data_IF_070122648206
#
_entry.id   IF_070122648206
#
_cell.length_a   1.000
_cell.length_b   1.000
_cell.length_c   1.000
_cell.angle_alpha   90.00
_cell.angle_beta   90.00
_cell.angle_gamma   90.00
#
_symmetry.space_group_name_H-M   'P 1'
#
loop_
_entity.id
_entity.type
_entity.pdbx_description
1 polymer ?
#
# COMPACT_ATOMS: atom_id res chain seq x y z
N UNK A 1 -8.45 -24.08 15.33
CA UNK A 1 -6.95 -23.71 15.34
C UNK A 1 -6.71 -24.00 14.14
N UNK A 2 -7.70 -23.56 12.98
CA UNK A 2 -7.20 -24.28 11.42
C UNK A 2 -7.36 -22.97 10.41
N UNK A 3 -7.64 -21.39 10.79
CA UNK A 3 -7.61 -20.54 10.09
C UNK A 3 -6.13 -19.81 9.61
N UNK A 4 -4.93 -20.23 10.66
CA UNK A 4 -3.71 -19.54 10.31
C UNK A 4 -3.12 -20.76 9.46
N UNK A 5 -3.38 -21.75 9.22
CA UNK A 5 -2.77 -22.69 8.13
C UNK A 5 -3.22 -22.59 6.69
N UNK A 6 -4.38 -21.88 6.44
CA UNK A 6 -4.92 -21.54 5.31
C UNK A 6 -4.25 -20.47 4.34
N UNK A 7 -3.83 -19.31 5.47
CA UNK A 7 -3.14 -18.53 5.10
C UNK A 7 -1.50 -18.41 4.75
N UNK A 8 -0.78 -19.60 5.34
CA UNK A 8 0.13 -19.93 5.23
C UNK A 8 0.49 -20.84 3.81
N UNK A 9 -0.41 -21.40 3.66
CA UNK A 9 -0.54 -22.35 2.01
C UNK A 9 -0.52 -21.48 1.23
N UNK A 10 -1.30 -20.12 1.60
CA UNK A 10 -1.15 -19.53 -0.05
C UNK A 10 0.58 -18.54 -0.07
N UNK A 11 0.74 -18.57 0.79
CA UNK A 11 2.16 -17.76 0.76
C UNK A 11 3.23 -18.32 -0.10
N UNK A 12 2.87 -20.24 -0.64
CA UNK A 12 4.31 -20.90 -0.91
C UNK A 12 3.72 -21.45 -2.43
N UNK A 13 2.43 -20.60 -2.94
CA UNK A 13 1.92 -21.40 -4.24
C UNK A 13 1.82 -20.03 -5.23
N UNK A 14 2.86 -18.79 -4.80
CA UNK A 14 3.31 -18.27 -6.18
C UNK A 14 4.31 -18.26 -6.93
N UNK A 15 4.50 -19.58 -7.59
CA UNK A 15 5.50 -20.04 -8.53
C UNK A 15 5.44 -19.24 -9.16
N UNK A 16 6.88 -18.84 -9.52
CA UNK A 16 7.81 -17.26 -10.13
C UNK A 16 7.20 -18.22 -11.98
N UNK A 17 6.35 -17.17 -12.02
CA UNK A 17 6.10 -16.92 -13.63
C UNK A 17 7.18 -15.70 -13.64
N UNK A 18 7.80 -16.42 -14.78
CA UNK A 18 9.17 -15.36 -15.48
C UNK A 18 9.34 -14.65 -15.75
N UNK A 19 9.52 -13.30 -15.15
CA UNK A 19 10.14 -12.03 -15.95
C UNK A 19 10.67 -11.53 -15.00
N UNK A 20 12.03 -12.52 -14.70
CA UNK A 20 13.08 -11.77 -14.46
C UNK A 20 13.03 -11.02 -15.87
N UNK A 21 12.90 -9.26 -15.67
CA UNK A 21 13.45 -8.55 -15.99
C UNK A 21 14.62 -7.67 -14.76
N UNK A 22 15.63 -7.46 -15.40
CA UNK A 22 16.57 -6.78 -14.75
C UNK A 22 16.08 -5.41 -14.40
N UNK A 23 15.21 -4.51 -13.93
CA UNK A 23 14.65 -3.72 -13.82
C UNK A 23 15.46 -2.91 -12.71
N UNK A 24 15.63 -2.03 -13.46
CA UNK A 24 16.71 -0.82 -12.17
C UNK A 24 16.50 -1.12 -10.42
N UNK A 25 17.27 -1.65 -10.08
CA UNK A 25 17.06 -1.76 -8.82
C UNK A 25 16.22 -0.30 -7.42
N UNK A 26 16.80 0.72 -8.87
CA UNK A 26 16.55 2.30 -8.30
C UNK A 26 15.11 2.42 -9.06
N UNK A 27 13.98 1.63 -9.17
CA UNK A 27 12.87 2.40 -9.80
C UNK A 27 12.02 2.43 -8.83
N UNK A 28 10.46 3.19 -8.86
CA UNK A 28 9.88 3.26 -7.37
C UNK A 28 9.03 2.52 -7.49
N UNK A 29 8.71 2.18 -6.39
CA UNK A 29 7.70 0.74 -6.17
C UNK A 29 6.44 1.23 -5.58
N UNK A 30 5.97 0.50 -6.57
CA UNK A 30 3.91 1.58 -6.08
C UNK A 30 3.76 -0.04 -5.27
N UNK A 31 2.81 0.34 -4.72
CA UNK A 31 1.88 -0.73 -3.86
C UNK A 31 0.41 -0.06 -3.53
N UNK A 32 -0.70 -0.60 -4.07
CA UNK A 32 -1.89 -0.53 -3.69
C UNK A 32 -2.76 -0.81 -2.52
N UNK A 33 -3.36 -0.48 -1.83
CA UNK A 33 -4.24 -0.83 -0.29
C UNK A 33 -5.43 -0.91 -0.53
N UNK A 34 -6.29 -1.48 -0.01
CA UNK A 34 -7.65 -1.60 0.20
C UNK A 34 -8.42 -1.98 1.09
N UNK A 35 -9.41 -0.85 1.60
CA UNK A 35 -9.22 -0.78 3.44
C UNK A 35 -11.07 -1.30 2.76
N UNK A 36 -11.70 -2.03 4.47
CA UNK A 36 -13.06 -2.41 4.64
C UNK A 36 -13.55 -0.96 4.49
N UNK A 37 -13.27 -0.23 5.57
CA UNK A 37 -13.21 1.44 6.26
C UNK A 37 -12.66 2.39 6.30
N UNK A 38 -13.29 3.52 6.04
CA UNK A 38 -11.86 4.59 6.19
C UNK A 38 -11.73 4.88 7.84
N UNK A 39 -12.10 3.99 8.83
CA UNK A 39 -11.92 4.32 9.82
C UNK A 39 -10.47 3.30 9.87
N UNK A 40 -10.34 2.19 8.98
CA UNK A 40 -8.91 1.53 8.88
C UNK A 40 -7.88 1.88 8.60
N UNK A 41 -8.13 2.72 7.47
CA UNK A 41 -7.01 3.83 6.89
C UNK A 41 -6.58 4.70 7.87
N UNK A 42 -7.50 5.28 8.58
CA UNK A 42 -7.04 6.73 9.98
C UNK A 42 -6.18 5.57 10.75
N UNK A 43 -6.51 4.58 11.74
CA UNK A 43 -5.86 3.35 11.89
C UNK A 43 -4.27 3.38 11.31
N UNK A 44 -4.56 2.95 9.96
CA UNK A 44 -2.88 2.75 9.75
C UNK A 44 -2.03 4.20 9.73
N UNK A 45 -2.66 5.27 8.99
CA UNK A 45 -2.05 6.42 9.50
C UNK A 45 -1.30 6.83 10.83
N UNK A 46 -2.41 6.77 11.98
CA UNK A 46 -1.20 6.85 12.50
C UNK A 46 -0.39 6.07 13.15
N UNK A 47 0.08 4.88 12.13
CA UNK A 47 1.20 3.84 12.41
C UNK A 47 2.35 3.98 11.48
N UNK A 48 2.07 4.00 10.36
CA UNK A 48 2.71 4.14 9.08
C UNK A 48 3.32 5.71 8.86
N UNK A 49 4.99 5.50 8.62
CA UNK A 49 5.53 7.02 8.17
C UNK A 49 6.80 6.68 7.52
N UNK A 50 5.95 7.04 6.31
CA UNK A 50 7.26 7.00 5.18
C UNK A 50 8.13 7.98 4.99
N UNK A 51 9.08 6.92 5.16
CA UNK A 51 11.40 7.47 5.03
C UNK A 51 11.03 8.13 3.92
N UNK A 52 10.76 7.84 2.53
CA UNK A 52 10.62 8.59 1.43
C UNK A 52 9.58 7.66 0.41
N UNK A 53 8.77 9.13 0.00
CA UNK A 53 7.72 8.02 -0.73
C UNK A 53 6.42 9.24 -1.02
N UNK A 54 5.36 9.17 -1.78
CA UNK A 54 4.20 9.63 -1.05
C UNK A 54 3.14 9.04 -1.38
N UNK A 55 1.84 9.25 -0.66
CA UNK A 55 0.64 8.79 -0.63
C UNK A 55 -0.67 9.18 -0.96
N UNK A 56 -1.33 8.72 -2.17
CA UNK A 56 -2.73 9.54 -2.25
C UNK A 56 -3.85 8.60 -1.83
N UNK A 57 -4.77 8.75 -1.58
CA UNK A 57 -6.05 8.03 -1.31
C UNK A 57 -6.90 8.33 -1.97
N UNK A 58 -7.70 7.18 -2.66
CA UNK A 58 -8.67 7.27 -3.56
C UNK A 58 -10.20 6.74 -2.98
N UNK A 59 -11.38 7.40 -3.58
CA UNK A 59 -12.32 6.31 -3.46
C UNK A 59 -12.66 5.97 -4.80
N UNK A 60 -13.02 4.33 -5.09
CA UNK A 60 -13.39 3.60 -5.92
C UNK A 60 -14.19 2.46 -5.72
N UNK A 61 -15.41 1.80 -6.60
CA UNK A 61 -15.77 0.87 -6.68
C UNK A 61 -16.36 0.98 -4.95
N UNK A 62 -17.00 2.13 -4.70
CA UNK A 62 -17.57 1.81 -2.98
C UNK A 62 -16.23 1.41 -2.11
N UNK A 63 -15.22 1.39 -2.49
CA UNK A 63 -14.03 1.19 -1.23
C UNK A 63 -13.13 2.44 -1.15
N UNK A 64 -12.29 2.23 -0.17
CA UNK A 64 -10.92 3.60 -0.12
C UNK A 64 -9.84 2.36 -0.39
N UNK A 65 -8.82 3.39 -1.32
CA UNK A 65 -7.59 2.44 -1.98
C UNK A 65 -6.63 3.56 -1.54
N UNK A 66 -5.48 2.91 -0.83
CA UNK A 66 -4.47 4.24 -1.07
C UNK A 66 -3.13 3.69 -1.62
N UNK A 67 -3.05 4.52 -2.41
CA UNK A 67 -1.44 4.24 -3.51
C UNK A 67 -0.40 4.81 -2.62
N UNK A 68 0.96 4.09 -2.65
CA UNK A 68 1.54 4.26 -2.13
C UNK A 68 3.15 4.33 -2.86
N UNK A 69 3.96 5.25 -3.40
CA UNK A 69 4.88 5.10 -4.07
C UNK A 69 6.24 5.43 -3.42
N UNK A 70 7.20 4.47 -3.07
CA UNK A 70 8.51 4.55 -2.71
C UNK A 70 9.43 4.98 -3.40
N UNK A 71 9.99 5.94 -3.31
CA UNK A 71 11.13 6.00 -3.56
C UNK A 71 12.48 5.43 -3.33
N UNK A 72 12.85 4.11 -4.07
CA UNK A 72 13.84 2.87 -3.07
C UNK A 72 15.36 3.58 -3.21
N UNK A 73 15.35 4.55 -4.28
CA UNK A 73 17.15 5.37 -4.43
C UNK A 73 16.94 6.22 -3.41
N UNK A 74 16.25 6.90 -2.82
CA UNK A 74 16.34 7.86 -1.52
C UNK A 74 15.96 7.32 -0.22
N UNK A 75 16.35 5.98 0.14
CA UNK A 75 15.78 4.78 1.23
C UNK A 75 17.17 4.43 1.88
N UNK A 76 17.43 4.98 3.28
CA UNK A 76 19.07 4.76 4.33
C UNK A 76 18.14 3.95 4.72
N UNK A 77 17.29 3.55 5.48
CA UNK A 77 17.62 2.71 6.64
C UNK A 77 15.80 2.13 6.87
N UNK A 78 14.68 1.91 6.25
CA UNK A 78 13.32 1.43 6.03
C UNK A 78 13.55 0.16 4.95
N UNK A 79 12.91 -0.78 6.09
CA UNK A 79 12.60 -1.89 5.15
C UNK A 79 11.20 -2.20 4.90
N UNK A 80 11.26 -1.88 3.30
CA UNK A 80 9.79 -1.78 3.01
C UNK A 80 8.74 -2.78 3.21
N UNK A 81 9.41 -4.04 3.39
CA UNK A 81 8.49 -5.31 3.27
C UNK A 81 7.93 -5.08 5.14
N UNK A 82 8.84 -4.53 5.42
CA UNK A 82 8.42 -4.45 7.14
C UNK A 82 7.09 -2.87 7.42
N UNK A 83 7.34 -2.45 6.11
CA UNK A 83 6.01 -1.38 6.08
C UNK A 83 5.22 -1.76 5.23
N UNK A 84 4.87 -2.95 4.85
CA UNK A 84 3.89 -3.64 3.75
C UNK A 84 3.25 -4.18 4.44
N UNK A 85 3.83 -5.59 5.51
CA UNK A 85 3.39 -5.27 6.67
C UNK A 85 2.31 -5.31 7.61
N UNK A 86 2.88 -4.18 8.02
CA UNK A 86 1.74 -3.17 9.00
C UNK A 86 0.93 -2.44 8.22
N UNK A 87 1.16 -2.53 6.83
CA UNK A 87 -0.58 -1.71 6.12
C UNK A 87 -1.30 -3.27 5.93
N UNK A 88 -0.88 -4.27 5.31
CA UNK A 88 -1.53 -5.11 5.35
C UNK A 88 -2.41 -5.73 7.03
N UNK A 89 -1.92 -5.15 8.39
CA UNK A 89 -2.95 -5.30 9.11
C UNK A 89 -4.24 -4.78 9.48
N UNK A 90 -4.32 -3.70 8.53
CA UNK A 90 -5.56 -2.70 8.28
C UNK A 90 -5.98 -2.89 6.71
N UNK A 91 -5.05 -3.55 6.05
CA UNK A 91 -5.95 -3.07 4.45
C UNK A 91 -5.73 -4.99 3.77
N UNK A 92 -6.19 -4.92 2.53
CA UNK A 92 -5.72 -6.04 1.74
C UNK A 92 -5.20 -5.35 0.64
N UNK A 93 -3.65 -5.99 0.22
CA UNK A 93 -3.38 -5.58 -0.75
C UNK A 93 -4.18 -5.64 -2.19
N UNK A 94 -3.98 -4.73 -3.23
CA UNK A 94 -5.04 -4.50 -3.82
C UNK A 94 -4.00 -4.35 -5.87
N UNK A 95 -4.30 -5.68 -6.92
CA UNK A 95 -4.39 -6.11 -8.22
C UNK A 95 -4.17 -4.11 -8.62
N UNK A 96 -4.93 -3.51 -8.35
CA UNK A 96 -5.22 -2.06 -9.00
C UNK A 96 -4.29 -1.47 -9.33
N UNK A 97 -4.36 -1.35 -10.73
CA UNK A 97 -2.68 0.18 -10.93
C UNK A 97 -3.49 1.35 -10.36
N UNK A 98 -1.87 1.97 -10.21
CA UNK A 98 -2.20 3.48 -9.95
C UNK A 98 -3.01 3.90 -10.65
N UNK A 99 -2.50 4.03 -12.07
CA UNK A 99 -2.90 4.81 -13.21
C UNK A 99 -4.75 4.44 -13.25
N UNK A 100 -5.22 3.83 -12.97
CA UNK A 100 -6.47 2.95 -12.96
C UNK A 100 -7.02 4.12 -11.68
N UNK A 101 -6.71 4.12 -10.57
CA UNK A 101 -7.35 4.90 -9.55
C UNK A 101 -7.37 6.42 -9.79
N UNK A 102 -5.89 6.42 -10.61
CA UNK A 102 -5.91 8.11 -10.97
C UNK A 102 -6.91 8.50 -12.47
N UNK A 103 -7.42 8.07 -12.85
CA UNK A 103 -8.10 8.14 -14.04
C UNK A 103 -9.33 7.97 -14.00
N UNK A 104 -9.62 6.72 -13.08
CA UNK A 104 -11.40 6.39 -13.42
C UNK A 104 -11.71 6.64 -11.42
N UNK A 105 -10.96 6.69 -10.40
CA UNK A 105 -11.01 7.06 -9.10
C UNK A 105 -11.30 8.26 -8.52
N UNK A 106 -11.90 8.70 -7.41
CA UNK A 106 -12.41 9.64 -7.14
C UNK A 106 -10.78 10.54 -5.95
N UNK A 107 -10.07 11.00 -6.23
CA UNK A 107 -9.25 11.55 -5.90
C UNK A 107 -9.76 12.18 -4.51
N UNK A 108 -9.30 11.64 -2.64
CA UNK A 108 -9.66 11.97 -1.68
C UNK A 108 -8.73 13.26 -1.53
N UNK A 109 -7.14 12.71 -1.36
CA UNK A 109 -6.17 13.03 -0.61
C UNK A 109 -4.78 13.10 -1.49
N UNK A 110 -3.94 14.02 -2.28
CA UNK A 110 -3.01 14.03 -3.02
C UNK A 110 -2.10 14.11 -2.40
N UNK A 111 -1.07 13.21 -2.43
CA UNK A 111 0.46 12.89 -2.51
C UNK A 111 0.76 12.93 -1.04
N UNK A 112 -0.13 13.42 0.21
CA UNK A 112 0.49 13.59 1.48
C UNK A 112 -0.76 12.89 2.60
N UNK A 113 -1.19 11.49 1.79
CA UNK A 113 -3.06 11.02 2.32
C UNK A 113 -2.22 10.60 4.37
N UNK A 114 -1.50 9.90 4.03
CA UNK A 114 -0.96 9.36 5.70
C UNK A 114 -0.77 10.55 6.84
N UNK A 115 0.10 11.46 6.06
CA UNK A 115 -0.09 12.86 7.00
C UNK A 115 -0.75 13.80 6.99
N UNK A 116 -1.82 13.63 5.85
CA UNK A 116 -3.01 14.50 6.41
C UNK A 116 -3.88 13.98 7.38
N UNK A 117 -4.29 12.50 6.96
CA UNK A 117 -5.12 12.16 7.87
C UNK A 117 -4.36 11.89 9.21
N UNK A 118 -3.52 11.85 9.64
CA UNK A 118 -2.43 11.97 10.99
C UNK A 118 -3.23 13.55 11.92
N UNK A 119 -3.06 14.43 10.66
CA UNK A 119 -2.90 16.18 11.26
C UNK A 119 -4.34 16.50 11.24
N UNK A 120 -5.45 15.49 10.28
CA UNK A 120 -7.18 16.29 10.68
C UNK A 120 -8.00 15.40 11.45
N UNK A 121 -7.33 13.81 11.50
CA UNK A 121 -8.40 13.13 12.04
C UNK A 121 -7.13 12.39 13.87
N UNK A 122 -7.52 12.99 15.13
CA UNK A 122 -6.93 12.64 16.33
C UNK A 122 -7.71 11.74 16.75
#
# INVERSE_FOLDING_TARGET
MDYIKKQTKSFNARDKTDVESEEDDMAPLEVVFKFQSFDDFLELAKRMFLESGVSSLYYYDNQYYLTVVYFIDEMTETNIDNEILKALEFAEESDIAVEILGEYGKLVIQDNALESARHYFK
#
